data_IF_846583582183
#
_entry.id   IF_846583582183
#
_cell.length_a   1.000
_cell.length_b   1.000
_cell.length_c   1.000
_cell.angle_alpha   90.00
_cell.angle_beta   90.00
_cell.angle_gamma   90.00
#
_symmetry.space_group_name_H-M   'P 1'
#
loop_
_entity.id
_entity.type
_entity.pdbx_description
1 polymer ?
#
# COMPACT_ATOMS: atom_id res chain seq x y z
N UNK A 1 -37.74 -28.53 129.95
CA UNK A 1 -36.83 -28.91 128.45
C UNK A 1 -37.70 -28.43 127.26
N UNK A 2 -37.92 -27.68 126.37
CA UNK A 2 -37.56 -27.28 124.89
C UNK A 2 -37.65 -28.07 124.32
N UNK A 3 -38.77 -27.70 123.92
CA UNK A 3 -39.24 -27.04 122.22
C UNK A 3 -38.81 -28.19 121.20
N UNK A 4 -39.42 -27.99 120.04
CA UNK A 4 -40.62 -27.59 119.38
C UNK A 4 -41.65 -28.64 118.17
N UNK A 5 -42.10 -28.37 117.52
CA UNK A 5 -43.71 -28.69 116.95
C UNK A 5 -42.83 -28.56 115.25
N UNK A 6 -43.25 -29.58 114.48
CA UNK A 6 -42.39 -29.90 113.09
C UNK A 6 -43.37 -28.66 111.89
N UNK A 7 -42.37 -28.64 110.67
CA UNK A 7 -42.93 -28.10 109.34
C UNK A 7 -41.72 -28.29 108.62
N UNK A 8 -42.34 -29.19 107.30
CA UNK A 8 -42.15 -28.76 105.72
C UNK A 8 -40.64 -28.20 105.92
N UNK A 9 -39.59 -28.87 104.43
CA UNK A 9 -39.66 -28.35 103.17
C UNK A 9 -38.35 -28.41 102.56
N UNK A 10 -38.34 -28.63 101.11
CA UNK A 10 -37.20 -28.31 100.21
C UNK A 10 -36.70 -29.96 99.96
N UNK A 11 -36.71 -30.47 98.87
CA UNK A 11 -36.84 -30.18 97.09
C UNK A 11 -35.30 -29.42 97.11
N UNK A 12 -34.55 -30.58 96.63
CA UNK A 12 -33.25 -30.28 96.40
C UNK A 12 -32.51 -31.39 95.21
N UNK A 13 -32.45 -31.31 94.28
CA UNK A 13 -30.99 -31.67 93.94
C UNK A 13 -30.50 -32.95 93.43
N UNK A 14 -30.76 -32.89 92.42
CA UNK A 14 -29.83 -34.06 91.93
C UNK A 14 -30.48 -33.91 89.89
N UNK A 15 -29.43 -32.97 89.58
CA UNK A 15 -28.96 -32.44 88.51
C UNK A 15 -27.75 -32.73 88.03
N UNK A 16 -27.45 -33.34 87.55
CA UNK A 16 -25.87 -33.69 86.61
C UNK A 16 -25.97 -34.47 85.35
N UNK A 17 -25.79 -34.26 84.13
CA UNK A 17 -25.02 -34.77 83.24
C UNK A 17 -26.20 -36.16 82.39
N UNK A 18 -26.97 -35.47 81.72
CA UNK A 18 -26.89 -35.95 80.00
C UNK A 18 -27.63 -35.27 78.93
N UNK A 19 -27.52 -33.73 79.22
CA UNK A 19 -28.02 -33.10 78.79
C UNK A 19 -27.13 -32.33 77.91
N UNK A 20 -25.90 -33.14 76.73
CA UNK A 20 -24.76 -32.63 76.30
C UNK A 20 -24.89 -34.01 74.91
N UNK A 21 -25.37 -33.31 74.08
CA UNK A 21 -25.16 -34.47 72.48
C UNK A 21 -25.65 -34.82 71.53
N UNK A 22 -26.63 -33.46 71.36
CA UNK A 22 -27.04 -33.13 70.11
C UNK A 22 -26.95 -31.46 69.58
N UNK A 23 -25.43 -32.01 69.31
CA UNK A 23 -24.60 -30.80 68.95
C UNK A 23 -24.71 -31.35 67.19
N UNK A 24 -25.77 -29.97 66.74
CA UNK A 24 -27.04 -30.29 65.14
C UNK A 24 -25.21 -30.20 64.54
N UNK A 25 -26.10 -31.46 63.82
CA UNK A 25 -24.86 -31.78 62.48
C UNK A 25 -24.53 -30.48 61.87
N UNK A 26 -23.42 -30.00 61.72
CA UNK A 26 -23.49 -28.77 60.61
C UNK A 26 -24.10 -28.85 59.18
N UNK A 27 -25.37 -28.61 58.85
CA UNK A 27 -25.54 -28.74 57.45
C UNK A 27 -24.64 -28.80 55.96
N UNK A 28 -25.29 -30.24 55.06
CA UNK A 28 -24.07 -30.15 54.04
C UNK A 28 -24.06 -28.49 53.39
N UNK A 29 -22.34 -28.23 53.00
CA UNK A 29 -22.06 -27.31 52.18
C UNK A 29 -22.68 -26.87 50.89
N UNK A 30 -23.21 -26.22 50.73
CA UNK A 30 -24.23 -25.73 49.51
C UNK A 30 -23.29 -25.98 48.22
N UNK A 31 -24.03 -26.16 47.35
CA UNK A 31 -23.92 -26.76 46.32
C UNK A 31 -22.78 -25.37 45.33
N UNK A 32 -21.20 -25.44 44.67
CA UNK A 32 -20.48 -24.93 43.91
C UNK A 32 -21.31 -24.10 42.94
N UNK A 33 -21.61 -22.74 43.32
CA UNK A 33 -22.13 -21.35 42.09
C UNK A 33 -21.70 -22.22 40.77
N UNK A 34 -22.38 -21.94 39.85
CA UNK A 34 -22.14 -22.23 38.55
C UNK A 34 -21.26 -21.04 37.86
N UNK A 35 -20.59 -21.36 36.75
CA UNK A 35 -19.16 -20.95 36.73
C UNK A 35 -19.83 -19.63 35.72
N UNK A 36 -18.74 -17.98 35.98
CA UNK A 36 -19.13 -17.11 35.73
C UNK A 36 -19.35 -17.02 33.95
N UNK A 37 -20.23 -15.77 33.07
CA UNK A 37 -20.22 -15.99 31.54
C UNK A 37 -18.93 -15.64 30.78
N UNK A 38 -18.85 -16.25 29.96
CA UNK A 38 -17.28 -15.93 29.06
C UNK A 38 -17.19 -14.31 29.35
N UNK A 39 -15.88 -13.69 28.94
CA UNK A 39 -15.39 -13.10 28.94
C UNK A 39 -16.36 -12.01 27.80
N UNK A 40 -16.01 -10.54 27.60
CA UNK A 40 -15.97 -9.56 26.76
C UNK A 40 -15.05 -10.01 25.15
N UNK A 41 -15.38 -10.10 24.47
CA UNK A 41 -14.60 -10.32 22.98
C UNK A 41 -13.31 -8.84 23.55
N UNK A 42 -12.04 -8.79 22.73
CA UNK A 42 -10.73 -8.19 22.69
C UNK A 42 -11.41 -7.19 21.53
N UNK A 43 -10.89 -5.76 21.42
CA UNK A 43 -10.72 -5.15 20.68
C UNK A 43 -10.19 -5.71 19.93
N UNK A 44 -10.39 -4.43 18.67
CA UNK A 44 -9.93 -4.66 17.08
C UNK A 44 -8.59 -3.85 17.20
N UNK A 45 -7.32 -4.69 16.28
CA UNK A 45 -6.28 -4.67 16.55
C UNK A 45 -6.06 -3.35 15.82
N UNK A 46 -4.87 -2.36 15.86
CA UNK A 46 -4.57 -1.33 15.03
C UNK A 46 -4.30 -1.34 13.88
N UNK A 47 -4.91 -0.60 12.76
CA UNK A 47 -4.39 -0.75 11.62
C UNK A 47 -3.36 -0.68 10.97
N UNK A 48 -3.07 -1.55 9.84
CA UNK A 48 -1.77 -2.32 9.22
C UNK A 48 -0.34 -1.00 8.42
N UNK A 49 0.60 -1.35 8.52
CA UNK A 49 1.40 -0.11 8.06
C UNK A 49 1.12 0.51 6.63
N UNK A 50 1.38 1.67 5.89
CA UNK A 50 1.67 2.32 5.00
C UNK A 50 2.66 1.55 3.98
N UNK A 51 1.99 0.98 2.92
CA UNK A 51 3.00 0.23 1.64
C UNK A 51 3.82 1.00 1.18
N UNK A 52 4.86 0.53 1.00
CA UNK A 52 6.57 0.72 0.02
C UNK A 52 6.19 1.73 -0.88
N UNK A 53 6.92 2.73 -1.11
CA UNK A 53 7.23 3.45 -2.35
C UNK A 53 6.80 2.68 -3.91
N UNK A 54 5.96 3.03 -4.70
CA UNK A 54 6.29 2.36 -6.31
C UNK A 54 7.83 2.26 -6.74
N UNK A 55 7.67 1.44 -7.86
CA UNK A 55 9.20 1.44 -8.17
C UNK A 55 9.41 2.97 -8.80
N UNK A 56 10.61 3.32 -9.19
CA UNK A 56 10.79 4.38 -10.52
C UNK A 56 10.45 4.02 -11.60
N UNK A 57 10.13 5.26 -12.32
CA UNK A 57 9.80 5.14 -13.70
C UNK A 57 10.55 4.84 -14.62
N UNK A 58 10.69 4.28 -15.57
CA UNK A 58 11.74 4.21 -16.22
C UNK A 58 11.97 5.41 -17.34
N UNK A 59 13.39 5.16 -17.87
CA UNK A 59 14.14 6.16 -18.30
C UNK A 59 13.38 6.71 -19.60
N UNK A 60 13.67 7.63 -20.11
CA UNK A 60 12.72 8.36 -21.15
C UNK A 60 13.98 8.03 -22.29
N UNK A 61 13.53 7.84 -23.41
CA UNK A 61 14.09 7.18 -25.08
C UNK A 61 14.97 8.76 -25.40
N UNK A 62 15.96 8.20 -25.62
CA UNK A 62 17.20 8.40 -26.56
C UNK A 62 16.65 9.50 -27.60
N UNK A 63 17.14 10.93 -27.66
CA UNK A 63 17.19 11.93 -28.83
C UNK A 63 17.96 11.58 -29.74
N UNK A 64 17.08 11.96 -31.07
CA UNK A 64 17.58 11.88 -32.38
C UNK A 64 18.43 13.66 -32.47
N UNK A 65 19.70 13.20 -32.90
CA UNK A 65 20.62 14.82 -33.72
C UNK A 65 19.85 14.69 -34.95
N UNK A 66 19.36 16.23 -35.00
CA UNK A 66 18.87 16.86 -36.12
C UNK A 66 20.22 17.66 -36.54
N UNK A 67 20.42 17.80 -37.83
CA UNK A 67 21.87 18.53 -38.97
C UNK A 67 21.01 18.92 -39.96
N UNK A 68 21.05 20.85 -39.48
CA UNK A 68 21.10 21.35 -41.36
C UNK A 68 22.33 22.14 -42.07
N UNK A 69 22.10 21.40 -43.26
CA UNK A 69 23.32 21.19 -44.22
C UNK A 69 22.68 22.11 -44.98
N UNK A 70 23.25 23.71 -45.34
CA UNK A 70 23.36 24.42 -46.37
C UNK A 70 23.56 23.68 -47.75
N UNK A 71 22.87 23.98 -48.81
CA UNK A 71 24.21 23.30 -50.11
C UNK A 71 24.14 24.36 -51.49
N UNK A 72 25.46 24.34 -51.87
CA UNK A 72 26.02 25.42 -52.69
C UNK A 72 26.27 24.61 -53.99
N UNK A 73 25.42 24.38 -54.88
CA UNK A 73 25.01 23.66 -55.83
C UNK A 73 25.80 22.01 -56.27
N UNK A 74 27.31 22.30 -55.18
CA UNK A 74 28.18 21.10 -55.78
C UNK A 74 27.90 19.62 -55.35
N UNK A 75 27.54 19.35 -54.15
CA UNK A 75 26.87 18.21 -53.61
C UNK A 75 25.95 18.41 -52.58
N UNK A 76 24.97 18.22 -52.20
CA UNK A 76 23.64 18.06 -51.18
C UNK A 76 23.13 16.30 -50.86
N UNK A 77 24.26 16.08 -49.92
CA UNK A 77 24.00 15.24 -49.02
C UNK A 77 23.31 15.15 -47.58
N UNK A 78 23.35 14.14 -46.89
CA UNK A 78 23.58 13.79 -45.34
C UNK A 78 24.52 12.71 -45.63
N UNK A 79 25.23 13.04 -44.35
CA UNK A 79 26.23 11.56 -43.57
C UNK A 79 25.83 10.51 -44.14
N UNK A 80 26.54 9.57 -43.95
CA UNK A 80 26.07 8.08 -44.29
C UNK A 80 25.65 7.12 -43.31
N UNK A 81 25.47 7.89 -41.88
CA UNK A 81 24.70 7.25 -40.77
C UNK A 81 23.40 8.34 -40.89
N UNK A 82 22.86 9.50 -41.78
CA UNK A 82 21.94 10.12 -41.02
C UNK A 82 21.14 9.75 -42.66
N UNK A 83 19.80 10.35 -42.26
CA UNK A 83 18.76 9.99 -43.44
C UNK A 83 18.08 11.50 -43.35
N UNK A 84 17.36 11.77 -44.57
CA UNK A 84 16.92 13.32 -45.05
C UNK A 84 15.55 13.33 -44.05
N UNK A 85 15.46 14.17 -43.27
CA UNK A 85 14.11 14.50 -42.91
C UNK A 85 13.14 15.45 -43.29
N UNK A 86 13.60 16.65 -44.11
CA UNK A 86 13.30 17.59 -44.56
C UNK A 86 14.21 18.41 -46.00
N UNK A 87 13.98 18.82 -46.94
CA UNK A 87 14.23 19.21 -48.00
C UNK A 87 13.62 20.81 -48.38
N UNK A 88 14.81 21.96 -48.34
CA UNK A 88 14.37 23.31 -48.26
C UNK A 88 14.64 23.94 -50.02
N UNK A 89 13.65 23.83 -50.44
CA UNK A 89 13.79 24.31 -51.91
C UNK A 89 13.61 26.16 -52.11
N UNK A 90 14.57 26.77 -52.83
CA UNK A 90 14.81 27.85 -53.47
C UNK A 90 13.55 28.32 -53.56
N UNK A 91 12.60 28.03 -54.29
CA UNK A 91 11.60 28.23 -55.01
C UNK A 91 10.41 27.92 -54.37
N UNK A 92 9.18 28.57 -53.80
CA UNK A 92 8.06 28.39 -53.06
C UNK A 92 7.24 27.49 -54.05
N UNK A 93 7.21 27.26 -55.53
CA UNK A 93 6.42 26.35 -56.07
C UNK A 93 7.76 24.86 -56.57
N UNK A 94 8.55 25.07 -56.30
CA UNK A 94 9.47 23.67 -55.96
C UNK A 94 8.81 22.80 -55.19
N UNK A 95 8.45 21.44 -55.48
CA UNK A 95 8.35 19.92 -54.73
C UNK A 95 9.55 19.83 -53.93
N UNK A 96 9.92 19.37 -52.44
CA UNK A 96 11.03 18.95 -52.13
C UNK A 96 10.39 17.73 -52.16
N UNK A 97 11.58 16.79 -52.63
CA UNK A 97 11.37 15.24 -52.86
C UNK A 97 12.75 14.49 -52.23
N UNK A 98 12.38 13.25 -52.06
CA UNK A 98 13.35 12.63 -51.74
C UNK A 98 13.73 11.85 -52.61
N UNK A 99 15.53 11.92 -53.17
CA UNK A 99 16.05 11.34 -54.11
C UNK A 99 16.22 10.04 -53.54
N UNK A 100 16.59 10.27 -52.40
CA UNK A 100 17.00 8.52 -51.65
C UNK A 100 17.25 8.68 -50.14
N UNK A 101 17.66 8.13 -49.25
CA UNK A 101 17.80 8.16 -48.10
C UNK A 101 18.43 9.23 -47.29
N UNK A 102 19.75 9.22 -48.05
CA UNK A 102 20.56 10.70 -47.63
C UNK A 102 20.52 12.12 -48.81
N UNK A 103 20.13 11.94 -49.83
CA UNK A 103 19.67 12.86 -51.22
C UNK A 103 18.62 13.47 -51.21
N UNK A 104 17.96 14.64 -51.32
CA UNK A 104 16.77 15.15 -51.34
C UNK A 104 16.89 16.20 -52.79
N UNK A 105 16.02 16.78 -53.55
CA UNK A 105 16.28 17.15 -54.64
C UNK A 105 14.47 18.17 -54.81
N UNK A 106 14.75 19.05 -55.13
CA UNK A 106 13.86 19.64 -55.70
C UNK A 106 12.95 20.12 -57.10
N UNK A 107 11.88 19.81 -57.17
CA UNK A 107 11.57 19.35 -58.62
C UNK A 107 9.99 20.13 -59.14
N UNK A 108 10.43 20.52 -60.56
CA UNK A 108 9.55 21.44 -61.34
C UNK A 108 9.43 21.04 -62.19
N UNK A 109 8.34 20.88 -62.68
CA UNK A 109 7.45 20.17 -64.17
C UNK A 109 8.31 19.41 -65.09
N UNK A 110 9.10 18.34 -64.03
CA UNK A 110 9.97 16.88 -64.49
C UNK A 110 11.34 17.21 -64.38
N UNK A 111 11.62 18.81 -63.98
CA UNK A 111 13.38 18.95 -64.07
C UNK A 111 13.43 19.28 -62.42
N UNK A 112 14.67 18.52 -62.22
CA UNK A 112 15.03 18.27 -60.37
C UNK A 112 16.54 19.94 -60.87
N UNK A 113 16.08 20.51 -59.46
CA UNK A 113 16.79 21.43 -58.97
C UNK A 113 17.36 21.26 -57.38
N UNK A 114 18.49 22.01 -57.37
CA UNK A 114 19.68 21.66 -56.34
C UNK A 114 18.87 22.67 -55.18
N UNK A 115 18.58 21.85 -54.04
CA UNK A 115 17.61 22.02 -52.73
C UNK A 115 18.49 23.22 -51.80
N UNK A 116 18.47 24.11 -51.29
CA UNK A 116 19.08 25.42 -50.54
C UNK A 116 19.45 24.87 -49.03
N UNK A 117 19.08 24.34 -48.86
CA UNK A 117 19.30 23.47 -47.34
C UNK A 117 18.89 21.65 -47.35
N UNK A 118 19.40 21.05 -46.67
CA UNK A 118 18.51 19.64 -46.19
C UNK A 118 18.81 19.87 -44.82
N UNK A 119 17.43 19.40 -43.77
CA UNK A 119 17.72 19.18 -42.41
C UNK A 119 17.64 17.68 -42.38
N UNK A 120 19.18 16.96 -41.75
CA UNK A 120 19.29 15.28 -41.25
C UNK A 120 19.25 15.07 -39.89
N UNK A 121 18.91 13.77 -40.09
CA UNK A 121 18.59 13.20 -38.94
C UNK A 121 19.62 12.06 -38.68
N UNK A 122 19.93 11.66 -37.45
CA UNK A 122 20.87 10.65 -37.39
C UNK A 122 20.39 9.37 -37.19
N UNK A 123 20.89 8.05 -37.76
CA UNK A 123 20.09 6.90 -37.64
C UNK A 123 20.48 6.19 -36.29
#
# INVERSE_FOLDING_TARGET
MIRGVPKVAALGLVLAFALAGCDGVAGPQGPKGDPGPPGAAGPAGPAGPKGDAGPAGAAGAAGTRLRQIACDRASCACDPNEFVVTVFCPLGSLAPVRANEREGVCRRDGSSVPPEALVCAAK
#
